data_IF_502720350586
#
_entry.id   IF_502720350586
#
_cell.length_a   1.000
_cell.length_b   1.000
_cell.length_c   1.000
_cell.angle_alpha   90.00
_cell.angle_beta   90.00
_cell.angle_gamma   90.00
#
_symmetry.space_group_name_H-M   'P 1'
#
loop_
_entity.id
_entity.type
_entity.pdbx_description
1 polymer ?
#
# COMPACT_ATOMS: atom_id res chain seq x y z
N UNK A 1 8.99 0.92 22.19
CA UNK A 1 7.89 0.86 21.76
C UNK A 1 8.57 0.20 19.92
N UNK A 2 8.23 -1.19 19.64
CA UNK A 2 9.03 -1.68 18.71
C UNK A 2 8.08 -1.45 17.68
N UNK A 3 8.55 -0.67 16.58
CA UNK A 3 8.62 -0.15 15.16
C UNK A 3 9.16 -0.68 13.69
N UNK A 4 8.21 -1.15 13.05
CA UNK A 4 8.83 -1.66 11.87
C UNK A 4 7.61 -0.75 10.45
N UNK A 5 8.69 -0.03 9.58
CA UNK A 5 8.54 1.07 8.54
C UNK A 5 8.82 0.30 7.46
N UNK A 6 7.88 0.32 6.02
CA UNK A 6 8.11 0.18 4.75
C UNK A 6 7.81 1.30 3.78
N UNK A 7 7.68 1.58 3.26
CA UNK A 7 7.46 2.46 1.95
C UNK A 7 7.79 2.15 0.76
N UNK A 8 6.62 3.18 -0.39
CA UNK A 8 7.61 3.25 -1.37
C UNK A 8 6.75 4.71 -2.16
N UNK A 9 7.64 5.20 -2.51
CA UNK A 9 7.30 6.03 -3.80
C UNK A 9 7.79 6.63 -4.91
N UNK A 10 7.32 6.81 -5.85
CA UNK A 10 7.11 6.90 -7.38
C UNK A 10 7.11 7.12 -8.69
N UNK A 11 7.07 7.90 -9.37
CA UNK A 11 6.55 8.63 -11.08
C UNK A 11 5.87 7.35 -11.84
N UNK A 12 5.07 7.44 -12.31
CA UNK A 12 3.99 6.23 -13.40
C UNK A 12 3.84 7.33 -14.32
N UNK A 13 4.03 7.27 -15.88
CA UNK A 13 3.57 7.55 -17.03
C UNK A 13 2.81 6.44 -17.55
N UNK A 14 1.28 6.92 -17.34
CA UNK A 14 0.31 6.07 -18.33
C UNK A 14 -0.26 6.13 -19.43
N UNK A 15 -0.45 5.69 -20.56
CA UNK A 15 -0.90 6.02 -21.40
C UNK A 15 -2.64 6.01 -21.44
N UNK A 16 -3.54 6.56 -20.97
CA UNK A 16 -4.80 6.64 -20.70
C UNK A 16 -5.05 8.22 -20.02
N UNK A 17 -6.28 8.13 -20.37
CA UNK A 17 -7.34 9.74 -19.62
C UNK A 17 -7.05 9.61 -18.32
N UNK A 18 -7.07 10.21 -17.89
CA UNK A 18 -7.28 11.15 -16.31
C UNK A 18 -7.97 10.48 -15.39
N UNK A 19 -9.37 10.13 -16.11
CA UNK A 19 -10.51 9.77 -15.19
C UNK A 19 -10.57 8.52 -15.19
N UNK A 20 -10.17 7.69 -16.39
CA UNK A 20 -9.88 5.91 -16.10
C UNK A 20 -8.74 5.92 -15.34
N UNK A 21 -8.17 6.57 -15.25
CA UNK A 21 -6.34 6.35 -14.16
C UNK A 21 -7.00 6.45 -12.71
N UNK A 22 -7.55 7.75 -12.94
CA UNK A 22 -8.66 7.95 -11.28
C UNK A 22 -9.26 7.04 -10.86
N UNK A 23 -10.05 6.80 -11.21
CA UNK A 23 -10.90 5.45 -11.16
C UNK A 23 -10.28 4.57 -10.41
N UNK A 24 -9.25 4.07 -11.43
CA UNK A 24 -8.67 2.63 -11.16
C UNK A 24 -7.77 3.05 -9.60
N UNK A 25 -7.32 4.02 -9.19
CA UNK A 25 -6.33 4.37 -8.35
C UNK A 25 -7.23 4.74 -7.13
N UNK A 26 -8.39 5.19 -7.12
CA UNK A 26 -9.63 5.15 -5.95
C UNK A 26 -10.21 3.73 -5.51
N UNK A 27 -9.82 2.98 -6.45
CA UNK A 27 -10.61 1.52 -5.70
C UNK A 27 -9.65 0.64 -5.77
N UNK A 28 -9.42 0.81 -4.09
CA UNK A 28 -8.57 -0.33 -2.98
C UNK A 28 -8.86 -1.59 -3.65
N UNK A 29 -10.02 -2.30 -4.24
CA UNK A 29 -10.41 -3.28 -4.62
C UNK A 29 -9.20 -4.14 -5.60
N UNK A 30 -8.68 -3.08 -6.15
CA UNK A 30 -7.45 -3.17 -7.40
C UNK A 30 -6.32 -4.19 -6.76
N UNK A 31 -5.82 -3.63 -5.06
CA UNK A 31 -4.93 -4.11 -4.49
C UNK A 31 -5.18 -5.74 -4.73
N UNK A 32 -6.07 -6.34 -4.13
CA UNK A 32 -6.49 -7.76 -4.06
C UNK A 32 -6.34 -8.60 -5.76
N UNK A 33 -6.42 -7.64 -6.77
CA UNK A 33 -6.42 -8.87 -7.88
C UNK A 33 -5.13 -8.24 -8.26
N UNK A 34 -4.21 -7.55 -8.15
CA UNK A 34 -3.11 -6.89 -8.65
C UNK A 34 -1.79 -7.12 -8.07
N UNK A 35 -2.00 -6.52 -6.85
CA UNK A 35 -0.57 -6.57 -6.05
C UNK A 35 -0.48 -7.60 -4.99
N UNK A 36 0.80 -8.52 -5.06
CA UNK A 36 0.87 -9.62 -5.00
C UNK A 36 0.96 -9.72 -3.05
N UNK A 37 0.45 -10.66 -2.40
CA UNK A 37 0.38 -10.31 -0.85
C UNK A 37 -0.42 -9.84 -0.02
N UNK A 38 -1.15 -9.41 -1.31
CA UNK A 38 -2.43 -8.55 -1.19
C UNK A 38 -3.50 -10.28 -0.83
N UNK A 39 -3.93 -10.27 0.80
CA UNK A 39 -4.72 -11.69 0.72
C UNK A 39 -6.55 -11.37 -0.14
N UNK A 40 -6.55 -10.60 0.29
CA UNK A 40 -7.79 -9.96 0.81
C UNK A 40 -8.42 -8.18 1.02
N UNK A 41 -9.24 -7.86 0.25
CA UNK A 41 -9.57 -6.33 0.17
C UNK A 41 -11.21 -6.41 0.57
N UNK A 42 -11.68 -5.80 1.36
CA UNK A 42 -12.95 -5.61 1.41
C UNK A 42 -13.23 -4.06 2.12
N UNK A 43 -14.89 -3.29 1.36
CA UNK A 43 -15.04 -1.82 1.97
C UNK A 43 -16.11 -2.28 2.75
N UNK A 44 -16.31 -2.15 4.23
CA UNK A 44 -17.78 -1.89 4.73
C UNK A 44 -18.72 -0.94 4.44
N UNK A 45 -20.05 -1.15 4.83
CA UNK A 45 -21.17 -0.28 4.78
C UNK A 45 -20.99 1.16 5.20
N UNK A 46 -19.66 1.45 5.55
CA UNK A 46 -19.02 2.88 6.74
C UNK A 46 -17.85 2.77 5.57
N UNK A 47 -17.37 3.08 4.83
CA UNK A 47 -16.38 3.03 3.34
C UNK A 47 -15.26 3.15 4.19
N UNK A 48 -14.94 1.93 4.93
CA UNK A 48 -13.55 1.78 5.24
C UNK A 48 -13.27 0.48 4.72
N UNK A 49 -12.03 0.75 4.17
CA UNK A 49 -11.70 -0.47 3.39
C UNK A 49 -10.42 -1.37 4.63
N UNK A 50 -11.00 -2.80 4.60
CA UNK A 50 -10.26 -3.32 4.93
C UNK A 50 -8.85 -4.33 4.29
N UNK A 51 -7.86 -4.38 4.44
CA UNK A 51 -6.92 -5.17 3.58
C UNK A 51 -6.04 -5.99 4.41
N UNK A 52 -5.92 -7.39 3.92
CA UNK A 52 -5.41 -8.48 4.54
C UNK A 52 -3.98 -8.91 3.73
N UNK A 53 -2.68 -8.32 4.04
CA UNK A 53 -1.42 -8.47 3.59
C UNK A 53 -0.54 -9.24 4.26
N UNK A 54 -0.11 -10.44 3.34
CA UNK A 54 0.91 -11.26 4.03
C UNK A 54 2.17 -10.77 3.24
N UNK A 55 2.98 -11.12 3.81
CA UNK A 55 4.44 -10.85 3.32
C UNK A 55 5.96 -11.67 4.06
N UNK A 56 6.46 -12.36 2.90
CA UNK A 56 7.58 -13.11 3.39
C UNK A 56 8.64 -12.55 3.50
N UNK A 57 9.04 -12.22 5.17
CA UNK A 57 10.04 -11.63 5.69
C UNK A 57 11.32 -12.57 6.03
N UNK A 58 12.46 -12.33 5.17
CA UNK A 58 13.82 -12.63 5.22
C UNK A 58 13.95 -12.55 6.66
N UNK A 59 14.49 -14.36 7.20
CA UNK A 59 15.04 -14.54 8.21
C UNK A 59 13.75 -14.38 9.83
N UNK A 60 12.58 -14.13 9.45
CA UNK A 60 11.86 -13.89 10.23
C UNK A 60 10.73 -14.59 9.89
N UNK A 61 10.07 -14.75 8.31
CA UNK A 61 9.19 -16.10 8.10
C UNK A 61 7.91 -15.29 7.74
N UNK A 62 6.70 -15.34 7.53
CA UNK A 62 5.59 -15.10 6.90
C UNK A 62 4.71 -14.19 8.14
N UNK A 63 5.09 -12.77 7.83
CA UNK A 63 3.88 -12.01 8.46
C UNK A 63 3.08 -11.46 7.54
N UNK A 64 1.61 -11.70 8.23
CA UNK A 64 0.60 -11.62 8.14
C UNK A 64 -0.22 -10.16 8.64
N UNK A 65 -0.62 -8.90 8.26
CA UNK A 65 -1.40 -8.00 8.99
C UNK A 65 -2.60 -7.54 8.75
N UNK A 66 -3.14 -6.85 9.06
CA UNK A 66 -5.00 -6.62 9.31
C UNK A 66 -4.61 -4.96 9.02
N UNK A 67 -5.01 -4.15 7.81
CA UNK A 67 -4.86 -2.92 8.10
C UNK A 67 -6.22 -2.29 7.42
N UNK A 68 -6.83 -1.52 8.39
CA UNK A 68 -8.17 -0.50 8.14
C UNK A 68 -7.80 0.87 7.46
N UNK A 69 -8.20 0.93 6.74
CA UNK A 69 -8.17 2.72 6.18
C UNK A 69 -9.03 3.19 5.95
N UNK A 70 -9.65 4.18 5.43
CA UNK A 70 -10.73 5.60 4.64
C UNK A 70 -10.37 6.45 3.48
N UNK A 71 -10.76 6.58 3.09
CA UNK A 71 -10.77 7.74 2.22
C UNK A 71 -10.80 9.04 2.99
N UNK A 72 -9.10 9.53 2.30
CA UNK A 72 -9.21 11.12 3.13
C UNK A 72 -9.31 12.02 2.53
N UNK A 73 -9.02 11.83 1.22
CA UNK A 73 -9.22 13.13 -0.13
C UNK A 73 -9.62 12.07 -1.67
N UNK A 74 -10.77 12.87 -1.79
CA UNK A 74 -10.87 12.33 -3.89
C UNK A 74 -11.06 13.88 -4.56
N UNK A 75 -10.16 14.41 -4.56
CA UNK A 75 -10.44 15.16 -5.84
C UNK A 75 -9.72 14.93 -7.51
N UNK A 76 -9.81 16.01 -8.17
CA UNK A 76 -9.27 15.76 -9.32
C UNK A 76 -8.23 15.73 -9.47
N UNK A 77 -7.14 15.92 -8.92
CA UNK A 77 -5.49 15.81 -8.99
C UNK A 77 -4.78 14.74 -7.71
N UNK A 78 -6.00 14.53 -6.86
CA UNK A 78 -5.49 13.71 -6.10
C UNK A 78 -6.54 12.48 -5.24
N UNK A 79 -5.80 11.47 -4.63
CA UNK A 79 -6.84 10.26 -3.93
C UNK A 79 -5.75 10.18 -2.89
N UNK A 80 -6.67 10.12 -1.62
CA UNK A 80 -5.61 9.69 -0.43
C UNK A 80 -6.39 9.07 0.80
N UNK A 81 -5.78 7.50 1.05
CA UNK A 81 -6.40 6.54 2.17
C UNK A 81 -5.63 7.04 3.16
N UNK A 82 -5.59 7.01 3.87
CA UNK A 82 -5.33 7.13 5.58
C UNK A 82 -5.81 5.67 6.42
N UNK A 83 -5.18 5.69 7.43
CA UNK A 83 -5.36 4.30 8.67
C UNK A 83 -6.72 5.37 9.30
N UNK A 84 -8.12 4.34 9.64
CA UNK A 84 -8.92 5.16 10.43
C UNK A 84 -8.41 5.72 11.76
N UNK A 85 -9.11 6.58 12.67
CA UNK A 85 -8.80 6.97 14.09
C UNK A 85 -8.30 6.12 15.08
N UNK A 86 -8.99 5.13 15.28
CA UNK A 86 -9.33 3.73 16.09
C UNK A 86 -8.16 3.05 15.57
N UNK A 87 -7.24 2.92 14.45
CA UNK A 87 -6.16 2.52 14.26
C UNK A 87 -4.90 2.82 15.26
N UNK A 88 -4.13 1.92 16.06
CA UNK A 88 -3.29 2.22 16.57
C UNK A 88 -1.88 1.68 16.70
N UNK A 89 -2.06 0.09 15.86
CA UNK A 89 -1.12 -0.66 15.77
C UNK A 89 -0.29 -0.91 14.26
N UNK A 90 -1.26 -0.53 13.19
CA UNK A 90 -1.35 -0.97 11.99
C UNK A 90 -1.70 -0.25 11.16
N UNK A 91 -0.46 0.95 10.69
CA UNK A 91 -0.69 2.12 9.34
C UNK A 91 -0.82 1.70 8.42
N UNK A 92 -1.30 1.84 7.49
CA UNK A 92 -1.41 1.88 5.82
C UNK A 92 -1.46 3.29 5.38
N UNK A 93 -1.13 4.20 4.74
CA UNK A 93 -1.27 5.74 3.99
C UNK A 93 -1.22 5.14 2.53
N UNK A 94 -1.96 5.41 1.85
CA UNK A 94 -1.85 5.04 -0.01
C UNK A 94 -2.07 6.43 -0.34
N UNK A 95 -1.24 7.10 -1.51
CA UNK A 95 -2.10 8.65 -2.21
C UNK A 95 -1.55 8.04 -3.62
N UNK A 96 -2.14 8.62 -4.14
CA UNK A 96 -1.78 8.70 -6.10
C UNK A 96 -1.89 10.21 -6.58
N UNK A 97 -0.92 10.85 -6.83
CA UNK A 97 -1.42 12.39 -7.61
C UNK A 97 -1.33 12.35 -8.64
N UNK A 98 -2.36 13.11 -9.58
CA UNK A 98 -2.69 12.99 -11.02
C UNK A 98 -2.42 14.21 -11.61
N UNK A 99 -1.47 14.07 -12.26
CA UNK A 99 -1.29 15.45 -13.84
C UNK A 99 -1.75 14.88 -15.11
N UNK A 100 -2.45 15.26 -15.85
CA UNK A 100 -2.66 15.16 -17.44
C UNK A 100 -1.15 15.86 -18.15
N UNK A 101 -0.61 15.03 -18.87
CA UNK A 101 0.37 15.24 -19.75
C UNK A 101 -0.10 15.76 -20.85
N UNK A 102 -0.94 14.66 -21.72
CA UNK A 102 -1.10 15.02 -22.86
C UNK A 102 -2.46 14.28 -23.20
N UNK A 103 -3.46 14.81 -23.96
CA UNK A 103 -4.89 13.98 -24.36
C UNK A 103 -4.17 12.40 -24.19
N UNK A 104 -4.97 10.90 -23.53
CA UNK A 104 -5.06 9.95 -23.38
C UNK A 104 -3.23 9.79 -22.38
N UNK A 105 -2.65 10.61 -21.83
CA UNK A 105 -1.17 10.34 -21.43
C UNK A 105 -1.55 11.45 -19.45
N UNK A 106 -1.65 10.38 -18.57
CA UNK A 106 -1.45 10.91 -17.40
C UNK A 106 0.04 10.32 -16.93
N UNK A 107 0.63 11.51 -15.84
CA UNK A 107 1.23 11.20 -14.79
C UNK A 107 1.07 10.46 -13.68
N UNK A 108 1.19 10.03 -12.65
CA UNK A 108 0.86 9.60 -11.54
C UNK A 108 1.95 9.53 -10.38
N UNK A 109 1.53 10.31 -9.17
CA UNK A 109 3.03 10.28 -8.30
C UNK A 109 2.27 9.12 -7.14
N UNK A 110 2.70 7.81 -7.24
CA UNK A 110 2.43 6.80 -6.56
C UNK A 110 3.00 6.90 -5.09
N UNK A 111 2.49 6.77 -4.23
CA UNK A 111 2.81 6.57 -2.59
C UNK A 111 1.92 5.89 -1.78
N UNK A 112 2.88 5.21 -1.17
CA UNK A 112 2.37 3.84 0.01
C UNK A 112 2.94 3.73 0.76
N UNK A 113 2.82 3.95 2.07
CA UNK A 113 3.19 3.39 3.57
C UNK A 113 2.91 2.85 4.38
N UNK A 114 3.53 2.03 5.09
CA UNK A 114 3.10 0.66 6.40
C UNK A 114 4.13 0.98 7.40
N UNK A 115 3.08 1.43 8.83
CA UNK A 115 3.81 1.13 9.85
C UNK A 115 2.92 0.33 10.77
N UNK A 116 3.73 -0.76 11.41
CA UNK A 116 3.80 -1.31 12.41
C UNK A 116 4.12 -1.27 13.82
N UNK A 117 3.53 -1.05 14.79
CA UNK A 117 3.91 -0.66 15.99
C UNK A 117 3.69 -2.12 17.05
N UNK A 118 4.26 -2.16 17.72
CA UNK A 118 4.01 -3.67 18.79
C UNK A 118 4.76 -3.14 20.13
N UNK A 119 4.40 -3.50 21.50
CA UNK A 119 5.08 -3.74 22.59
C UNK A 119 6.41 -3.85 22.74
N UNK A 120 6.36 -5.36 21.66
CA UNK A 120 7.71 -5.89 21.71
C UNK A 120 7.95 -6.53 20.27
N UNK A 121 8.92 -6.84 19.71
CA UNK A 121 9.35 -7.40 18.76
C UNK A 121 8.94 -8.87 18.08
N UNK A 122 8.37 -9.46 19.93
CA UNK A 122 8.12 -10.40 19.76
C UNK A 122 5.99 -10.60 19.65
N UNK A 123 5.99 -9.75 19.80
CA UNK A 123 3.89 -9.36 19.66
C UNK A 123 3.92 -9.10 18.22
N UNK A 124 5.36 -9.25 17.30
CA UNK A 124 5.62 -9.02 15.53
C UNK A 124 5.47 -10.55 15.32
N UNK A 125 6.72 -11.31 15.57
CA UNK A 125 6.93 -12.10 15.18
C UNK A 125 7.93 -12.68 16.07
N UNK A 126 7.74 -14.34 16.71
CA UNK A 126 9.03 -14.52 17.49
C UNK A 126 10.56 -14.45 17.23
N UNK A 127 10.29 -14.38 15.90
CA UNK A 127 12.63 -14.16 15.64
C UNK A 127 12.33 -13.00 15.54
N UNK A 128 11.35 -11.98 15.30
CA UNK A 128 11.45 -10.26 15.35
C UNK A 128 12.26 -9.87 16.42
N UNK A 129 12.14 -10.45 17.75
CA UNK A 129 12.64 -10.19 19.12
C UNK A 129 13.89 -9.78 18.79
N UNK A 130 14.85 -11.13 17.99
CA UNK A 130 16.16 -10.89 17.85
C UNK A 130 16.47 -10.10 16.36
N UNK A 131 16.17 -10.75 16.05
CA UNK A 131 16.74 -9.38 14.38
C UNK A 131 16.87 -8.15 14.69
N UNK A 132 15.70 -7.34 15.70
CA UNK A 132 16.11 -5.77 15.50
C UNK A 132 15.18 -5.10 14.60
N UNK A 133 14.75 -4.05 15.40
CA UNK A 133 13.80 -3.07 14.53
C UNK A 133 14.31 -2.49 12.81
N UNK A 134 15.43 -2.43 13.40
CA UNK A 134 16.66 -1.64 11.69
C UNK A 134 16.27 -2.96 10.54
N UNK A 135 16.68 -4.04 11.04
CA UNK A 135 16.36 -5.05 9.89
C UNK A 135 15.90 -5.55 9.66
N UNK A 136 14.42 -5.56 10.42
CA UNK A 136 13.51 -6.00 9.75
C UNK A 136 12.67 -4.74 9.08
N UNK A 137 12.42 -3.55 9.26
CA UNK A 137 12.64 -2.70 7.98
C UNK A 137 12.79 -2.29 7.01
N UNK A 138 14.26 -2.67 6.83
CA UNK A 138 14.70 -2.81 5.61
C UNK A 138 14.45 -3.88 4.58
N UNK A 139 14.41 -5.02 5.72
CA UNK A 139 13.29 -6.14 4.52
C UNK A 139 12.42 -5.49 4.67
N UNK A 140 11.14 -5.26 5.05
CA UNK A 140 10.19 -5.16 5.12
C UNK A 140 10.32 -4.15 3.70
N UNK A 141 10.89 -2.81 4.01
CA UNK A 141 10.82 -2.08 2.52
C UNK A 141 10.97 -2.83 1.44
N UNK A 142 12.04 -3.55 0.96
CA UNK A 142 13.03 -4.05 -0.08
C UNK A 142 11.07 -4.90 -0.49
N UNK A 143 11.00 -5.95 0.32
CA UNK A 143 9.73 -6.62 0.22
C UNK A 143 8.10 -5.77 0.01
N UNK A 144 8.02 -5.19 0.44
CA UNK A 144 7.23 -3.97 0.22
C UNK A 144 7.09 -3.33 -0.93
N UNK A 145 8.51 -2.71 -1.09
CA UNK A 145 8.47 -2.01 -2.71
C UNK A 145 8.26 -2.89 -3.86
N UNK A 146 8.96 -4.30 -3.98
CA UNK A 146 8.49 -5.04 -4.86
C UNK A 146 7.14 -5.66 -5.30
N UNK A 147 6.18 -5.53 -3.95
CA UNK A 147 4.73 -5.36 -3.91
C UNK A 147 4.25 -4.63 -4.55
N UNK A 148 4.83 -3.86 -4.55
CA UNK A 148 3.88 -2.17 -5.43
C UNK A 148 4.75 -2.28 -6.49
N UNK A 149 5.60 -2.51 -6.96
CA UNK A 149 6.35 -2.43 -8.53
C UNK A 149 5.70 -3.12 -8.87
N UNK A 150 5.38 -4.52 -8.88
CA UNK A 150 4.55 -5.45 -9.65
C UNK A 150 3.36 -4.96 -9.58
N UNK A 151 2.64 -4.58 -8.82
CA UNK A 151 1.38 -3.48 -8.69
C UNK A 151 1.50 -2.41 -9.39
N UNK A 152 2.07 -2.20 -9.73
CA UNK A 152 2.32 -0.79 -10.82
C UNK A 152 2.00 -1.17 -11.80
N UNK A 153 3.48 -2.17 -12.04
CA UNK A 153 3.57 -2.80 -13.64
C UNK A 153 2.04 -3.47 -14.21
N UNK A 154 1.52 -3.81 -13.28
CA UNK A 154 -0.20 -4.69 -13.79
C UNK A 154 -1.07 -3.59 -13.67
N UNK A 155 -1.08 -2.77 -13.13
CA UNK A 155 -1.95 -1.38 -13.29
C UNK A 155 -1.45 -0.71 -14.47
N UNK A 156 -0.30 -0.39 -15.02
CA UNK A 156 0.52 0.14 -16.14
C UNK A 156 -0.22 -0.91 -17.14
N UNK A 157 -0.15 -2.18 -17.45
CA UNK A 157 -0.37 -2.98 -18.65
C UNK A 157 -1.97 -3.03 -18.59
N UNK A 158 -3.19 -2.68 -17.08
CA UNK A 158 -4.51 -2.79 -17.60
C UNK A 158 -5.19 -1.47 -17.79
N UNK A 159 -4.44 -0.95 -17.73
CA UNK A 159 -4.67 1.03 -17.80
C UNK A 159 -4.62 1.32 -19.15
N UNK A 160 -3.44 0.90 -19.75
CA UNK A 160 -2.82 1.15 -21.46
C UNK A 160 -3.85 -0.11 -22.28
N UNK A 161 -4.18 -0.62 -22.10
CA UNK A 161 -5.09 -1.94 -23.03
C UNK A 161 -6.50 -1.35 -23.41
#
# INVERSE_FOLDING_TARGET
>A
MFTVKAGYSGDIEIASGIERVREFFGNVANFADLMPGVQQVHTDGKGVAHLKIQAEIPLIGAMLQSFSIRLAEQSDDRIQWTPIPAEAQNFLRYSADFLEKAKDKTLVHFSQAVELRRKSGRDLHYLAGMAGEAVISNEMTKRFAEMVRIFIDRAKEKLEK
#
